data_IF_429962620844
#
_entry.id   IF_429962620844
#
_cell.length_a   1.000
_cell.length_b   1.000
_cell.length_c   1.000
_cell.angle_alpha   90.00
_cell.angle_beta   90.00
_cell.angle_gamma   90.00
#
_symmetry.space_group_name_H-M   'P 1'
#
loop_
_entity.id
_entity.type
_entity.pdbx_description
1 polymer ?
#
# COMPACT_ATOMS: atom_id res chain seq x y z
N UNK A 1 -3.52 -52.49 -18.07
CA UNK A 1 -3.76 -51.12 -18.14
C UNK A 1 -2.18 -50.38 -18.92
N UNK A 2 -3.02 -49.65 -19.83
CA UNK A 2 -2.08 -48.80 -20.73
C UNK A 2 -1.26 -47.35 -20.22
N UNK A 3 -0.13 -47.51 -19.81
CA UNK A 3 0.33 -46.90 -19.09
C UNK A 3 0.64 -45.25 -19.96
N UNK A 4 0.40 -45.57 -21.16
CA UNK A 4 0.70 -44.16 -22.01
C UNK A 4 -0.60 -44.04 -23.01
N UNK A 5 -1.20 -42.95 -22.84
CA UNK A 5 -2.51 -42.73 -23.91
C UNK A 5 -1.96 -41.79 -24.80
N UNK A 6 -2.27 -41.32 -26.17
CA UNK A 6 -2.07 -40.64 -26.96
C UNK A 6 -3.27 -40.25 -27.38
N UNK A 7 -3.35 -38.83 -27.20
CA UNK A 7 -3.88 -38.06 -27.65
C UNK A 7 -3.93 -36.99 -28.92
N UNK A 8 -4.75 -37.20 -30.43
CA UNK A 8 -4.39 -36.82 -31.71
C UNK A 8 -5.62 -35.46 -31.58
N UNK A 9 -5.35 -34.62 -31.79
CA UNK A 9 -6.03 -33.30 -32.29
C UNK A 9 -5.70 -32.92 -33.75
N UNK A 10 -7.04 -32.97 -34.18
CA UNK A 10 -7.30 -32.62 -35.50
C UNK A 10 -7.52 -31.13 -35.84
N UNK A 11 -7.05 -30.26 -36.43
CA UNK A 11 -7.28 -29.11 -36.77
C UNK A 11 -7.30 -29.12 -37.95
N UNK A 12 -8.27 -28.52 -39.03
CA UNK A 12 -8.33 -28.01 -40.08
C UNK A 12 -7.58 -26.31 -40.64
N UNK A 13 -6.57 -26.49 -41.20
CA UNK A 13 -5.96 -25.34 -41.23
C UNK A 13 -7.02 -24.10 -42.28
N UNK A 14 -6.71 -22.61 -41.76
CA UNK A 14 -8.02 -22.09 -42.09
C UNK A 14 -9.25 -21.72 -41.45
N UNK A 15 -9.39 -22.89 -40.68
CA UNK A 15 -10.96 -23.04 -40.16
C UNK A 15 -10.90 -22.50 -38.81
N UNK A 16 -12.32 -22.13 -38.09
CA UNK A 16 -12.45 -21.71 -36.69
C UNK A 16 -12.09 -22.63 -35.88
N UNK A 17 -11.40 -24.19 -36.17
CA UNK A 17 -11.66 -24.78 -35.22
C UNK A 17 -10.11 -24.42 -34.65
N UNK A 18 -9.16 -23.75 -35.62
CA UNK A 18 -7.57 -23.84 -34.81
C UNK A 18 -8.24 -23.00 -33.95
N UNK A 19 -8.80 -21.39 -34.08
CA UNK A 19 -8.72 -20.32 -33.11
C UNK A 19 -9.25 -21.09 -32.09
N UNK A 20 -10.59 -22.09 -31.93
CA UNK A 20 -11.30 -22.33 -30.49
C UNK A 20 -9.83 -23.13 -30.10
N UNK A 21 -9.51 -23.96 -30.49
CA UNK A 21 -8.08 -25.08 -30.12
C UNK A 21 -7.08 -23.57 -29.11
N UNK A 22 -6.82 -22.83 -29.81
CA UNK A 22 -6.00 -21.58 -29.15
C UNK A 22 -6.58 -20.98 -27.66
N UNK A 23 -8.16 -20.96 -28.05
CA UNK A 23 -8.85 -20.25 -26.78
C UNK A 23 -8.32 -21.17 -26.25
N UNK A 24 -8.56 -22.43 -26.18
CA UNK A 24 -8.74 -23.25 -24.88
C UNK A 24 -7.44 -24.10 -24.32
N UNK A 25 -6.47 -23.26 -24.94
CA UNK A 25 -4.78 -24.06 -24.79
C UNK A 25 -4.96 -22.22 -23.51
N UNK A 26 -5.55 -21.19 -24.17
CA UNK A 26 -5.05 -20.57 -23.37
C UNK A 26 -5.44 -20.18 -22.14
N UNK A 27 -6.86 -21.03 -22.12
CA UNK A 27 -7.61 -21.14 -21.02
C UNK A 27 -6.85 -22.22 -20.21
N UNK A 28 -6.55 -23.79 -20.47
CA UNK A 28 -5.64 -24.44 -19.90
C UNK A 28 -4.44 -24.01 -18.96
N UNK A 29 -3.84 -22.84 -19.98
CA UNK A 29 -2.52 -22.14 -19.21
C UNK A 29 -3.15 -21.17 -18.23
N UNK A 30 -3.87 -21.01 -18.12
CA UNK A 30 -4.45 -20.25 -17.21
C UNK A 30 -4.80 -20.50 -15.95
N UNK A 31 -5.90 -21.54 -15.85
CA UNK A 31 -5.91 -22.88 -15.29
C UNK A 31 -4.88 -23.56 -14.99
N UNK A 32 -3.89 -23.95 -15.51
CA UNK A 32 -2.54 -24.46 -14.46
C UNK A 32 -2.19 -23.58 -14.14
N UNK A 33 -1.77 -22.43 -13.97
CA UNK A 33 -0.69 -21.26 -13.47
C UNK A 33 -2.08 -21.30 -12.00
N UNK A 34 -2.77 -21.00 -12.13
CA UNK A 34 -3.39 -20.81 -10.46
C UNK A 34 -3.74 -22.38 -9.82
N UNK A 35 -3.51 -23.16 -10.18
CA UNK A 35 -3.86 -24.78 -9.98
C UNK A 35 -2.65 -25.44 -9.80
N UNK A 36 -1.64 -25.23 -9.83
CA UNK A 36 -0.48 -25.58 -10.11
C UNK A 36 0.59 -24.54 -8.74
N UNK A 37 0.08 -23.21 -8.32
CA UNK A 37 0.95 -22.71 -7.98
C UNK A 37 2.47 -21.98 -7.86
N UNK A 38 2.72 -22.79 -8.82
CA UNK A 38 3.86 -22.81 -9.43
C UNK A 38 4.91 -21.37 -10.10
N UNK A 39 3.81 -20.53 -10.39
CA UNK A 39 4.09 -19.00 -11.18
C UNK A 39 3.24 -18.16 -9.79
N UNK A 40 4.51 -17.11 -9.04
CA UNK A 40 3.76 -16.00 -7.55
C UNK A 40 3.40 -15.21 -8.83
N UNK A 41 2.85 -15.09 -9.83
CA UNK A 41 2.16 -14.05 -10.06
C UNK A 41 0.70 -13.24 -9.37
N UNK A 42 1.16 -12.30 -8.84
CA UNK A 42 0.12 -11.63 -8.22
C UNK A 42 -1.17 -10.84 -8.99
N UNK A 43 -0.78 -11.27 -10.74
CA UNK A 43 -1.81 -10.76 -11.85
C UNK A 43 -1.98 -11.81 -12.23
N UNK A 44 -2.75 -12.28 -12.35
CA UNK A 44 -3.27 -13.67 -13.44
C UNK A 44 -4.01 -12.77 -14.35
N UNK A 45 -3.12 -12.66 -16.13
CA UNK A 45 -3.98 -12.23 -17.34
C UNK A 45 -5.20 -13.14 -17.38
N UNK A 46 -6.72 -12.82 -16.89
CA UNK A 46 -7.38 -12.79 -17.57
C UNK A 46 -7.40 -12.29 -18.93
N UNK A 47 -7.94 -13.29 -19.56
CA UNK A 47 -7.88 -12.84 -21.44
C UNK A 47 -9.49 -12.97 -21.02
N UNK A 48 -9.98 -11.42 -21.03
CA UNK A 48 -10.94 -11.32 -21.55
C UNK A 48 -11.17 -11.77 -22.40
N UNK A 49 -12.70 -12.45 -22.74
CA UNK A 49 -12.98 -13.25 -23.84
C UNK A 49 -13.88 -12.13 -24.63
N UNK A 50 -12.71 -10.96 -25.59
CA UNK A 50 -13.31 -10.80 -26.60
C UNK A 50 -13.66 -11.63 -27.24
N UNK A 51 -15.50 -11.67 -27.25
CA UNK A 51 -16.22 -12.46 -27.80
C UNK A 51 -15.62 -12.01 -29.56
N UNK A 52 -15.25 -12.59 -30.13
CA UNK A 52 -15.25 -12.44 -31.93
C UNK A 52 -16.22 -12.06 -32.21
N UNK A 53 -16.40 -10.76 -33.03
CA UNK A 53 -17.71 -10.79 -33.77
C UNK A 53 -17.53 -11.96 -34.84
N UNK A 54 -18.76 -12.21 -35.36
CA UNK A 54 -18.94 -13.35 -36.28
C UNK A 54 -18.55 -12.98 -37.95
N UNK A 55 -17.82 -11.45 -37.71
CA UNK A 55 -17.34 -11.21 -38.78
C UNK A 55 -15.79 -11.38 -38.98
N UNK A 56 -14.94 -11.28 -37.85
CA UNK A 56 -14.11 -11.68 -36.87
C UNK A 56 -13.88 -13.41 -37.29
N UNK A 57 -14.63 -14.10 -37.26
CA UNK A 57 -15.15 -15.36 -37.10
C UNK A 57 -14.52 -16.23 -38.46
N UNK A 58 -15.68 -15.55 -39.32
CA UNK A 58 -15.84 -15.49 -40.86
C UNK A 58 -14.53 -15.17 -41.58
N UNK A 59 -13.69 -14.53 -40.71
CA UNK A 59 -12.49 -14.08 -42.17
C UNK A 59 -11.26 -14.62 -41.20
N UNK A 60 -11.27 -15.38 -39.99
CA UNK A 60 -9.86 -16.36 -39.70
C UNK A 60 -10.07 -17.37 -40.73
N UNK A 61 -11.72 -17.77 -40.41
CA UNK A 61 -11.89 -19.24 -41.68
C UNK A 61 -11.04 -18.60 -42.94
N UNK A 62 -11.24 -17.72 -43.11
CA UNK A 62 -10.78 -17.08 -44.72
C UNK A 62 -9.26 -16.82 -45.04
N UNK A 63 -8.56 -16.93 -43.91
CA UNK A 63 -6.83 -16.90 -43.61
C UNK A 63 -6.83 -15.07 -43.81
N UNK A 64 -7.55 -14.93 -43.88
CA UNK A 64 -7.30 -12.75 -43.84
C UNK A 64 -6.15 -13.01 -42.67
N UNK A 65 -4.79 -12.56 -43.25
CA UNK A 65 -3.74 -11.65 -41.89
C UNK A 65 -4.21 -10.58 -41.27
N UNK A 66 -4.79 -9.86 -41.21
CA UNK A 66 -4.96 -8.24 -41.52
C UNK A 66 -6.03 -8.65 -39.68
N UNK A 67 -6.40 -10.03 -39.67
CA UNK A 67 -7.13 -10.10 -38.28
C UNK A 67 -6.38 -10.75 -37.25
N UNK A 68 -5.57 -11.52 -37.56
CA UNK A 68 -4.80 -11.98 -36.87
C UNK A 68 -4.17 -11.04 -36.53
N UNK A 69 -3.60 -10.30 -37.17
CA UNK A 69 -2.69 -8.71 -36.39
C UNK A 69 -3.18 -7.79 -35.56
N UNK A 70 -4.59 -7.56 -36.23
CA UNK A 70 -5.44 -7.24 -35.11
C UNK A 70 -5.49 -7.65 -33.70
N UNK A 71 -5.99 -9.01 -33.66
CA UNK A 71 -6.55 -9.59 -32.63
C UNK A 71 -4.86 -9.57 -31.26
N UNK A 72 -3.77 -9.58 -32.11
CA UNK A 72 -2.49 -9.33 -31.33
C UNK A 72 -1.89 -7.72 -31.22
N UNK A 73 -2.61 -6.81 -32.05
CA UNK A 73 -2.63 -5.66 -31.29
C UNK A 73 -3.51 -5.47 -30.32
N UNK A 74 -4.19 -5.97 -29.99
CA UNK A 74 -5.68 -5.58 -29.19
C UNK A 74 -5.22 -5.87 -27.96
N UNK A 75 -4.68 -7.09 -27.98
CA UNK A 75 -3.97 -7.97 -26.66
C UNK A 75 -3.25 -6.50 -25.67
N UNK A 76 -1.99 -6.38 -27.17
CA UNK A 76 -0.96 -5.60 -26.78
C UNK A 76 -1.48 -4.36 -26.45
N UNK A 77 -2.07 -3.50 -26.92
CA UNK A 77 -3.11 -2.36 -26.25
C UNK A 77 -3.62 -2.37 -25.21
N UNK A 78 -4.34 -3.73 -25.06
CA UNK A 78 -5.01 -3.59 -23.58
C UNK A 78 -4.33 -3.99 -22.32
N UNK A 79 -3.02 -4.37 -22.79
CA UNK A 79 -1.66 -4.83 -21.94
C UNK A 79 -1.18 -3.41 -21.74
N UNK A 80 -0.49 -2.50 -22.42
CA UNK A 80 -0.41 -0.91 -22.50
C UNK A 80 -1.71 0.04 -21.95
N UNK A 81 -2.30 -0.15 -22.17
CA UNK A 81 -3.88 0.39 -21.34
C UNK A 81 -3.83 0.37 -19.75
N UNK A 82 -3.57 -1.05 -19.03
CA UNK A 82 -3.40 -1.70 -18.23
C UNK A 82 -2.40 -0.74 -17.12
N UNK A 83 -1.19 -1.19 -18.05
CA UNK A 83 0.49 -0.35 -17.52
C UNK A 83 -0.07 1.38 -17.02
N UNK A 84 -0.74 1.75 -18.18
CA UNK A 84 -0.92 3.34 -18.14
C UNK A 84 -1.63 3.19 -17.05
N UNK A 85 -3.04 2.41 -16.55
CA UNK A 85 -3.88 2.99 -15.48
C UNK A 85 -3.17 2.58 -14.22
N UNK A 86 -2.08 1.45 -14.44
CA UNK A 86 -1.75 1.54 -12.86
C UNK A 86 -0.55 2.75 -12.82
N UNK A 87 0.32 3.32 -13.98
CA UNK A 87 1.37 4.23 -13.69
C UNK A 87 0.10 5.17 -13.55
N UNK A 88 -0.56 5.46 -13.58
CA UNK A 88 -1.67 7.14 -13.06
C UNK A 88 -1.98 6.88 -12.01
N UNK A 89 -2.62 5.47 -11.55
CA UNK A 89 -3.22 5.02 -10.53
C UNK A 89 -1.65 5.35 -8.96
N UNK A 90 -0.69 5.02 -9.37
CA UNK A 90 1.16 5.20 -8.82
C UNK A 90 0.94 7.00 -8.84
N UNK A 91 1.10 8.05 -9.78
CA UNK A 91 0.91 9.05 -9.74
C UNK A 91 0.22 9.83 -9.26
N UNK A 92 -1.19 9.18 -8.91
CA UNK A 92 -2.62 9.90 -8.10
C UNK A 92 -1.51 9.39 -6.61
N UNK A 93 -1.49 8.41 -6.43
CA UNK A 93 -1.02 8.24 -4.56
C UNK A 93 0.08 9.00 -4.48
N UNK A 94 1.22 9.32 -5.38
CA UNK A 94 2.38 10.07 -5.12
C UNK A 94 2.29 11.13 -4.84
N UNK A 95 1.12 12.08 -5.72
CA UNK A 95 0.83 13.73 -5.55
C UNK A 95 0.09 13.58 -3.72
N UNK A 96 -0.76 12.88 -3.78
CA UNK A 96 -1.78 12.80 -2.23
C UNK A 96 -0.41 12.75 -1.20
N UNK A 97 0.64 11.65 -1.60
CA UNK A 97 1.46 11.62 -0.54
C UNK A 97 2.32 12.85 -0.13
N UNK A 98 2.58 13.87 -1.76
CA UNK A 98 3.37 14.65 -1.55
C UNK A 98 2.78 16.03 -1.04
N UNK A 99 1.17 16.04 -1.51
CA UNK A 99 0.19 17.39 -1.06
C UNK A 99 -0.44 17.25 0.41
N UNK A 100 -0.06 15.63 1.28
CA UNK A 100 -0.64 15.13 2.62
C UNK A 100 0.43 15.11 3.47
N UNK A 101 0.83 13.85 3.23
CA UNK A 101 1.77 12.44 3.90
C UNK A 101 2.54 13.02 4.29
N UNK A 102 3.54 13.16 3.58
CA UNK A 102 5.36 13.90 3.89
C UNK A 102 4.73 15.05 4.72
N UNK A 103 3.96 16.59 4.83
CA UNK A 103 3.87 17.87 5.09
C UNK A 103 3.41 17.33 6.14
N UNK A 104 2.83 16.22 6.66
CA UNK A 104 2.14 15.99 8.35
C UNK A 104 3.01 15.29 8.88
N UNK A 105 4.13 14.70 8.29
CA UNK A 105 5.27 13.63 8.92
C UNK A 105 6.27 14.31 9.48
N UNK A 106 6.75 15.45 8.31
CA UNK A 106 7.98 16.49 8.53
C UNK A 106 7.41 17.39 9.57
N UNK A 107 5.88 18.14 9.74
CA UNK A 107 5.36 18.69 10.90
C UNK A 107 5.46 18.09 12.26
N UNK A 108 4.89 17.00 12.00
CA UNK A 108 5.35 16.06 13.38
C UNK A 108 6.25 15.90 14.28
N UNK A 109 7.48 15.27 13.05
CA UNK A 109 8.76 15.04 13.60
C UNK A 109 9.45 16.25 13.74
N UNK A 110 9.25 17.62 13.17
CA UNK A 110 9.30 18.85 13.43
C UNK A 110 9.26 19.41 14.98
N UNK A 111 7.81 18.79 15.22
CA UNK A 111 7.69 19.20 16.73
C UNK A 111 7.99 18.35 17.91
N UNK A 112 8.46 17.20 17.45
CA UNK A 112 9.21 15.82 18.38
C UNK A 112 10.54 16.66 18.69
N UNK A 113 11.18 16.85 17.69
CA UNK A 113 12.26 17.33 17.77
C UNK A 113 12.24 18.41 18.95
N UNK A 114 11.62 19.66 18.60
CA UNK A 114 11.42 21.05 19.83
C UNK A 114 11.15 20.16 21.02
N UNK A 115 10.05 19.26 21.39
CA UNK A 115 9.84 18.21 22.36
C UNK A 115 10.95 17.66 23.20
N UNK A 116 11.73 17.22 22.07
CA UNK A 116 13.28 16.90 22.32
C UNK A 116 14.23 17.87 23.31
N UNK A 117 14.35 19.03 22.31
CA UNK A 117 15.20 20.32 22.63
C UNK A 117 14.66 20.51 23.98
N UNK A 118 13.50 21.20 24.39
CA UNK A 118 12.99 21.65 25.14
C UNK A 118 13.13 20.29 26.54
N UNK A 119 12.50 19.41 26.32
CA UNK A 119 12.93 18.07 27.27
C UNK A 119 14.30 17.80 27.97
N UNK A 120 15.65 17.81 26.90
CA UNK A 120 17.04 17.90 27.40
C UNK A 120 17.14 19.14 28.01
N UNK A 121 16.74 20.49 27.42
CA UNK A 121 17.20 21.80 28.54
C UNK A 121 16.72 21.47 29.87
N UNK A 122 15.47 20.94 30.22
CA UNK A 122 14.53 20.50 31.24
C UNK A 122 15.60 19.94 32.21
N UNK A 123 15.80 18.91 31.28
CA UNK A 123 16.99 17.88 32.67
C UNK A 123 17.88 18.02 32.91
N UNK A 124 18.98 19.24 31.67
CA UNK A 124 19.76 19.56 32.26
C UNK A 124 19.96 20.62 33.04
N UNK A 125 18.83 21.29 33.29
CA UNK A 125 18.40 22.13 34.49
C UNK A 125 17.99 22.00 35.89
N UNK A 126 17.75 20.29 35.90
CA UNK A 126 17.44 19.92 37.23
C UNK A 126 18.28 18.88 37.83
N UNK A 127 19.31 18.34 36.64
CA UNK A 127 20.46 17.41 37.06
C UNK A 127 21.57 17.67 38.02
N UNK A 128 21.37 16.73 39.27
CA UNK A 128 22.34 17.47 40.27
C UNK A 128 23.69 17.37 39.79
N UNK A 129 24.21 18.64 40.24
CA UNK A 129 25.41 19.02 40.31
C UNK A 129 26.46 17.84 40.87
N UNK A 130 25.98 17.43 41.97
CA UNK A 130 26.65 16.54 42.33
C UNK A 130 26.74 14.84 42.20
N UNK A 131 26.49 14.09 41.10
CA UNK A 131 26.45 12.94 41.55
C UNK A 131 26.19 12.08 42.30
N UNK A 132 26.41 11.75 43.37
CA UNK A 132 25.74 11.36 44.43
C UNK A 132 24.46 12.19 44.90
N UNK A 133 24.00 13.43 44.88
CA UNK A 133 23.02 13.83 45.13
C UNK A 133 21.89 13.71 44.55
N UNK A 134 20.87 12.91 45.18
CA UNK A 134 19.35 12.22 44.38
C UNK A 134 18.31 12.89 45.18
N UNK A 135 17.56 13.03 44.24
CA UNK A 135 15.95 13.63 45.43
C UNK A 135 15.29 13.27 43.99
N UNK A 136 13.69 12.74 44.43
CA UNK A 136 12.47 12.63 43.90
C UNK A 136 11.23 13.14 44.86
N UNK A 137 10.42 13.66 44.17
CA UNK A 137 9.30 13.97 45.05
C UNK A 137 8.05 12.94 44.77
N UNK A 138 7.69 12.13 45.82
CA UNK A 138 6.52 11.33 45.33
C UNK A 138 5.44 11.19 46.46
N UNK A 139 3.96 11.53 45.94
CA UNK A 139 2.91 12.53 46.62
C UNK A 139 3.57 14.00 47.11
N UNK A 140 3.32 14.43 48.65
CA UNK A 140 3.51 15.39 49.20
C UNK A 140 4.87 15.07 50.04
N UNK A 141 6.20 14.23 49.57
CA UNK A 141 7.29 13.85 49.97
C UNK A 141 8.42 13.57 49.29
N UNK A 142 9.35 14.44 49.58
CA UNK A 142 10.77 14.45 49.08
C UNK A 142 11.58 13.37 49.87
N UNK A 143 12.00 12.40 48.80
CA UNK A 143 13.17 11.39 49.10
C UNK A 143 14.58 11.83 48.40
N UNK A 144 15.56 11.81 48.95
CA UNK A 144 16.95 11.88 49.52
C UNK A 144 17.74 10.64 49.35
N UNK A 145 16.99 9.29 49.79
CA UNK A 145 17.82 7.97 49.75
C UNK A 145 17.41 7.27 48.46
N UNK A 146 17.53 6.67 47.11
CA UNK A 146 17.26 5.93 46.64
C UNK A 146 16.52 4.94 46.60
N UNK A 147 16.93 4.02 48.25
CA UNK A 147 16.18 2.82 48.21
C UNK A 147 14.49 3.31 49.07
N UNK A 148 14.37 4.28 49.65
CA UNK A 148 13.42 4.24 49.93
C UNK A 148 12.39 5.31 48.74
N UNK A 149 13.06 6.02 47.92
CA UNK A 149 12.78 6.43 46.64
C UNK A 149 11.69 5.71 46.46
N UNK A 150 12.95 4.48 45.56
CA UNK A 150 12.20 3.38 44.95
C UNK A 150 10.86 2.26 45.32
N UNK A 151 11.27 2.44 46.78
CA UNK A 151 10.41 1.20 47.78
C UNK A 151 8.96 2.42 47.44
N UNK A 152 9.29 3.28 48.00
CA UNK A 152 8.15 4.82 47.51
C UNK A 152 7.13 4.32 46.46
N UNK A 153 7.54 4.63 45.31
CA UNK A 153 7.76 4.11 44.08
C UNK A 153 6.60 3.24 43.75
N UNK A 154 7.13 2.03 44.03
CA UNK A 154 6.72 0.72 44.05
C UNK A 154 5.20 0.73 44.55
N UNK A 155 5.21 0.69 45.87
CA UNK A 155 3.74 1.42 47.25
C UNK A 155 2.75 2.10 45.99
N UNK A 156 3.35 3.43 45.79
CA UNK A 156 2.32 4.52 44.85
C UNK A 156 1.83 3.52 43.67
N UNK A 157 2.90 2.70 42.96
CA UNK A 157 2.07 2.48 41.95
C UNK A 157 0.97 0.99 42.13
N UNK A 158 1.06 0.24 43.36
CA UNK A 158 0.38 -0.59 43.95
C UNK A 158 -0.96 -0.06 44.07
N UNK A 159 -1.01 1.19 44.90
CA UNK A 159 -2.16 2.28 45.28
C UNK A 159 -3.30 2.61 44.27
N UNK A 160 -2.08 2.74 43.00
CA UNK A 160 -2.86 3.28 42.05
C UNK A 160 -3.52 2.51 40.80
N UNK A 161 -4.09 1.35 41.25
CA UNK A 161 -4.54 0.12 40.33
C UNK A 161 -6.23 0.81 39.63
N UNK A 162 -6.21 1.77 39.47
CA UNK A 162 -7.19 2.27 38.34
C UNK A 162 -6.96 1.94 36.84
N UNK A 163 -7.76 0.82 36.34
CA UNK A 163 -7.38 0.69 34.80
C UNK A 163 -7.38 1.73 34.19
N UNK A 164 -6.44 1.68 33.28
CA UNK A 164 -6.34 2.79 32.32
C UNK A 164 -6.66 4.26 32.68
N UNK A 165 -6.79 4.47 34.14
CA UNK A 165 -6.42 6.22 33.72
C UNK A 165 -4.72 6.44 34.63
N UNK A 166 -4.57 7.48 34.25
CA UNK A 166 -3.11 8.29 34.47
C UNK A 166 -2.91 9.07 36.13
N UNK A 167 -2.77 8.40 36.93
CA UNK A 167 -2.41 9.54 38.56
C UNK A 167 -1.22 9.77 38.57
N UNK A 168 -1.06 11.23 38.86
CA UNK A 168 0.04 11.78 38.64
C UNK A 168 0.52 11.58 40.22
N UNK A 169 1.64 11.01 40.50
CA UNK A 169 2.25 10.50 41.60
C UNK A 169 3.27 11.15 42.00
N UNK A 170 3.92 12.28 41.56
CA UNK A 170 5.37 12.99 42.05
C UNK A 170 5.70 13.87 40.47
N UNK A 171 7.23 13.98 41.13
CA UNK A 171 7.90 14.85 40.36
C UNK A 171 9.59 14.27 40.22
N UNK A 172 10.11 13.96 39.15
CA UNK A 172 11.56 13.83 38.77
C UNK A 172 12.66 14.33 37.84
N UNK A 173 13.47 14.95 38.34
CA UNK A 173 14.35 16.12 37.71
C UNK A 173 13.37 16.58 36.74
N UNK A 174 12.71 17.59 37.12
CA UNK A 174 11.55 18.37 36.31
C UNK A 174 10.57 17.88 35.45
N UNK A 175 10.29 16.83 35.20
CA UNK A 175 9.40 16.14 34.72
C UNK A 175 8.51 15.58 35.68
N UNK A 176 7.32 15.65 35.47
CA UNK A 176 5.78 15.04 36.26
C UNK A 176 5.86 13.86 35.93
N UNK A 177 5.69 13.12 37.13
CA UNK A 177 5.37 11.66 37.06
C UNK A 177 3.94 11.43 37.55
N UNK A 178 3.30 10.56 36.08
CA UNK A 178 2.17 10.13 36.67
C UNK A 178 2.52 7.95 35.93
N UNK A 179 1.64 7.30 36.91
CA UNK A 179 1.65 6.05 36.58
C UNK A 179 0.20 5.98 35.91
N UNK A 180 -0.32 4.55 34.97
CA UNK A 180 -0.85 3.90 34.80
C UNK A 180 -1.03 2.48 34.63
N UNK A 181 -1.88 1.74 35.09
CA UNK A 181 -1.80 0.14 35.40
C UNK A 181 -2.76 -0.16 33.90
N UNK A 182 -2.01 -1.49 33.42
CA UNK A 182 -2.25 -1.67 32.21
C UNK A 182 -2.91 -3.21 33.12
N UNK A 183 -3.78 -3.20 32.43
CA UNK A 183 -5.08 -4.83 33.01
C UNK A 183 -4.38 -6.15 32.75
N UNK A 184 -4.46 -5.37 31.26
CA UNK A 184 -4.23 -7.02 30.38
C UNK A 184 -2.65 -7.55 30.32
N UNK A 185 -1.63 -6.85 30.98
CA UNK A 185 -0.58 -7.25 30.70
C UNK A 185 -0.07 -7.53 32.08
N UNK A 186 -0.74 -6.67 33.23
CA UNK A 186 -0.54 -6.35 34.62
C UNK A 186 0.75 -5.70 35.11
N UNK A 187 0.84 -4.57 33.61
CA UNK A 187 2.06 -3.84 33.98
C UNK A 187 1.88 -2.74 34.40
N UNK A 188 2.66 -2.27 35.16
CA UNK A 188 2.24 -0.53 35.67
C UNK A 188 3.47 0.47 34.80
N UNK A 189 3.18 1.17 34.40
CA UNK A 189 4.18 2.61 33.37
C UNK A 189 4.05 3.55 33.96
N UNK A 190 5.21 4.02 33.90
CA UNK A 190 5.35 5.17 34.34
C UNK A 190 5.51 6.09 33.44
N UNK A 191 4.74 7.12 33.49
CA UNK A 191 5.32 8.77 32.40
C UNK A 191 5.68 9.61 32.93
N UNK A 192 7.10 10.19 32.50
CA UNK A 192 7.60 11.42 32.39
C UNK A 192 7.40 12.56 31.80
N UNK A 193 6.55 13.10 32.19
CA UNK A 193 5.99 14.36 31.10
C UNK A 193 6.36 15.72 31.45
N UNK A 194 7.04 16.00 30.44
CA UNK A 194 7.99 17.33 29.62
C UNK A 194 6.45 17.77 28.87
N UNK A 195 7.26 18.46 27.83
CA UNK A 195 6.98 18.72 26.36
C UNK A 195 6.38 17.68 25.73
N UNK A 196 7.25 16.34 25.51
CA UNK A 196 7.08 15.25 25.46
C UNK A 196 6.80 14.29 26.41
N UNK A 197 6.26 12.98 26.42
CA UNK A 197 6.00 11.66 27.49
C UNK A 197 7.03 10.78 27.14
N UNK A 198 7.70 10.62 28.52
CA UNK A 198 8.92 9.57 28.23
C UNK A 198 8.41 7.79 28.90
N UNK A 199 7.90 7.24 28.55
CA UNK A 199 7.60 6.00 28.97
C UNK A 199 8.50 5.28 29.58
N UNK A 200 8.05 4.61 31.08
CA UNK A 200 9.29 3.78 31.51
C UNK A 200 7.81 2.33 32.25
N UNK A 201 8.43 1.38 31.37
CA UNK A 201 7.87 0.02 32.15
C UNK A 201 8.62 0.12 33.59
N UNK A 202 7.58 -0.26 34.67
CA UNK A 202 8.36 -0.71 36.30
C UNK A 202 7.80 -2.10 36.64
N UNK A 203 9.56 -2.37 36.72
CA UNK A 203 9.16 -3.87 37.36
C UNK A 203 9.41 -4.04 38.65
N UNK A 204 9.70 -5.11 39.50
CA UNK A 204 9.71 -5.38 40.92
C UNK A 204 10.93 -4.66 41.82
N UNK A 205 12.19 -4.69 40.90
CA UNK A 205 13.28 -4.01 41.48
C UNK A 205 13.50 -2.75 42.04
N UNK A 206 13.10 -1.95 42.98
CA UNK A 206 13.19 -0.48 43.44
C UNK A 206 14.32 0.32 42.97
N UNK A 207 15.63 -0.51 42.80
CA UNK A 207 16.61 0.55 41.89
C UNK A 207 16.85 0.12 40.67
N UNK A 208 16.43 -0.82 40.18
CA UNK A 208 15.94 -1.09 38.93
C UNK A 208 15.21 0.06 38.30
N UNK A 209 14.01 0.37 39.24
CA UNK A 209 12.96 1.28 38.28
C UNK A 209 13.53 2.50 38.44
N UNK A 210 14.28 3.18 39.36
CA UNK A 210 14.93 4.06 38.93
C UNK A 210 16.44 4.25 38.08
N UNK A 211 16.67 3.40 37.97
CA UNK A 211 17.87 3.10 36.97
C UNK A 211 17.02 3.99 35.25
N UNK A 212 15.77 2.93 35.18
CA UNK A 212 15.54 2.81 33.64
C UNK A 212 14.57 4.53 33.75
N UNK A 213 14.35 4.73 35.03
CA UNK A 213 13.76 6.70 34.79
C UNK A 213 15.00 7.11 34.17
N UNK A 214 16.17 7.20 35.38
CA UNK A 214 17.22 7.84 34.80
C UNK A 214 17.78 7.92 33.22
N UNK A 215 17.86 6.34 32.91
CA UNK A 215 17.88 6.17 31.29
C UNK A 215 17.27 6.84 30.88
N UNK A 216 16.04 6.47 30.82
CA UNK A 216 14.82 7.25 30.08
C UNK A 216 15.03 8.29 29.81
N UNK A 217 15.54 9.80 30.75
CA UNK A 217 15.65 10.92 30.60
C UNK A 217 17.38 10.85 29.83
N UNK A 218 18.59 10.15 30.18
CA UNK A 218 19.80 10.15 29.62
C UNK A 218 19.48 9.94 28.08
N UNK A 219 18.93 8.86 28.13
CA UNK A 219 18.57 8.37 26.49
C UNK A 219 18.32 9.62 25.59
N UNK A 220 17.24 10.65 25.73
CA UNK A 220 16.50 11.23 25.18
C UNK A 220 17.60 11.87 23.84
N UNK A 221 18.64 12.71 23.93
CA UNK A 221 20.26 12.67 23.43
C UNK A 221 19.95 12.06 22.03
N UNK A 222 19.97 10.12 22.03
CA UNK A 222 20.13 9.40 21.02
C UNK A 222 18.69 9.56 20.56
N UNK A 223 17.44 9.52 21.19
CA UNK A 223 16.31 9.08 20.51
C UNK A 223 15.96 10.43 19.76
N UNK A 224 16.24 11.73 20.18
CA UNK A 224 16.34 12.94 19.44
C UNK A 224 17.77 12.81 17.79
N UNK A 225 18.12 12.44 18.02
CA UNK A 225 18.94 11.73 16.55
C UNK A 225 18.20 10.76 16.05
N UNK A 226 17.79 9.71 16.43
CA UNK A 226 16.99 9.13 15.41
C UNK A 226 15.85 9.98 15.05
N UNK A 227 14.73 11.22 15.46
CA UNK A 227 14.18 11.41 14.92
C UNK A 227 14.35 12.18 14.46
N UNK A 228 15.99 13.16 14.07
CA UNK A 228 16.47 13.72 12.96
C UNK A 228 17.01 12.84 11.69
N UNK A 229 17.23 11.76 12.58
CA UNK A 229 17.47 11.16 10.75
C UNK A 229 16.11 10.47 10.07
N UNK A 230 15.45 10.50 11.03
CA UNK A 230 13.46 10.03 10.16
C UNK A 230 13.69 11.27 9.80
N UNK A 231 13.50 12.50 10.03
CA UNK A 231 13.22 13.57 9.34
C UNK A 231 13.64 13.92 8.25
N UNK A 232 15.15 13.66 7.85
CA UNK A 232 15.82 14.20 6.99
C UNK A 232 15.65 12.54 5.96
N UNK A 233 15.09 11.59 6.39
CA UNK A 233 15.13 10.16 5.15
C UNK A 233 13.66 11.06 4.59
N UNK A 234 12.58 11.51 5.42
CA UNK A 234 11.21 11.90 5.03
C UNK A 234 11.58 12.95 4.04
N UNK A 235 12.00 13.66 4.54
CA UNK A 235 12.60 15.57 3.55
C UNK A 235 13.40 14.47 2.23
N UNK A 236 13.91 13.25 2.16
CA UNK A 236 14.47 12.96 0.59
C UNK A 236 13.51 11.87 0.43
N UNK A 237 12.84 11.15 0.66
CA UNK A 237 11.32 11.09 0.19
C UNK A 237 10.72 11.76 -0.25
N UNK A 238 10.12 12.66 0.17
CA UNK A 238 9.70 13.87 -0.48
C UNK A 238 10.17 14.17 -1.76
N UNK A 239 11.41 14.43 -1.59
CA UNK A 239 12.39 15.08 -3.13
C UNK A 239 12.06 14.03 -4.41
N UNK A 240 12.28 12.54 -4.25
CA UNK A 240 12.48 12.15 -4.70
C UNK A 240 10.87 12.04 -5.30
N UNK A 241 9.66 11.45 -4.22
CA UNK A 241 8.93 11.82 -5.14
C UNK A 241 7.94 12.47 -6.03
N UNK A 242 9.11 13.98 -5.37
CA UNK A 242 8.37 15.16 -6.43
C UNK A 242 9.12 15.11 -7.94
N UNK A 243 10.47 14.01 -8.15
CA UNK A 243 11.03 14.28 -9.30
C UNK A 243 10.17 12.65 -9.79
N UNK A 244 9.72 11.87 -8.97
CA UNK A 244 9.54 10.09 -9.57
C UNK A 244 7.43 10.94 -10.45
N UNK A 245 6.93 11.94 -9.92
CA UNK A 245 5.62 12.27 -10.33
C UNK A 245 5.65 12.96 -11.62
N UNK A 246 7.03 13.49 -11.90
CA UNK A 246 6.96 14.08 -13.09
C UNK A 246 7.71 13.19 -14.11
N UNK A 247 7.75 12.06 -14.05
CA UNK A 247 7.95 11.28 -15.71
C UNK A 247 6.82 10.73 -15.98
N UNK A 248 7.21 11.18 -17.53
CA UNK A 248 6.08 10.36 -18.31
C UNK A 248 5.64 9.35 -18.31
N UNK A 249 4.71 8.63 -18.47
CA UNK A 249 4.51 7.28 -18.76
C UNK A 249 5.71 6.37 -20.00
N UNK A 250 6.46 5.20 -19.38
CA UNK A 250 7.44 5.53 -20.54
C UNK A 250 6.69 4.60 -21.97
N UNK A 251 6.10 4.06 -22.07
CA UNK A 251 5.35 3.59 -23.08
C UNK A 251 3.82 4.17 -24.33
N UNK A 252 4.43 5.60 -23.26
CA UNK A 252 3.42 6.41 -23.94
C UNK A 252 3.09 6.61 -25.71
N UNK A 253 4.89 6.25 -26.50
CA UNK A 253 4.57 6.20 -27.73
C UNK A 253 4.12 4.90 -28.19
N UNK A 254 4.60 3.93 -27.85
CA UNK A 254 4.56 2.61 -28.29
C UNK A 254 2.75 2.16 -28.37
N UNK A 255 2.29 2.61 -27.66
CA UNK A 255 0.63 2.82 -27.29
C UNK A 255 -0.36 3.42 -28.34
N UNK A 256 0.36 4.86 -28.22
CA UNK A 256 0.38 5.48 -29.60
C UNK A 256 -0.10 4.79 -30.80
N UNK A 257 1.33 4.47 -31.01
CA UNK A 257 1.47 3.53 -32.47
C UNK A 257 0.66 2.66 -32.35
N UNK A 258 0.26 1.66 -31.80
CA UNK A 258 -0.69 0.88 -31.94
C UNK A 258 -1.91 1.26 -31.61
N UNK A 259 -2.23 2.04 -31.23
CA UNK A 259 -3.48 2.08 -31.70
C UNK A 259 -4.17 3.22 -33.00
N UNK A 260 -3.06 3.78 -33.56
CA UNK A 260 -2.82 4.19 -34.61
C UNK A 260 -3.09 3.17 -35.85
N UNK A 261 -2.15 1.85 -35.80
CA UNK A 261 -2.35 0.86 -36.45
C UNK A 261 -3.81 -0.22 -36.22
N UNK A 262 -4.19 0.15 -35.17
CA UNK A 262 -5.21 -1.01 -34.63
C UNK A 262 -6.17 0.09 -35.28
N UNK A 263 -6.48 1.57 -35.55
CA UNK A 263 -7.64 2.20 -36.13
C UNK A 263 -7.16 1.60 -37.41
N UNK A 264 -6.16 1.48 -38.50
CA UNK A 264 -6.29 1.58 -39.86
C UNK A 264 -6.73 0.25 -39.78
N UNK A 265 -6.76 -0.77 -39.27
CA UNK A 265 -6.52 -2.12 -39.35
C UNK A 265 -8.99 -2.40 -39.45
N UNK A 266 -9.15 -1.86 -38.18
CA UNK A 266 -10.35 -1.53 -38.38
C UNK A 266 -10.74 -1.05 -39.17
N UNK A 267 -10.27 0.41 -40.21
CA UNK A 267 -10.94 0.54 -41.22
C UNK A 267 -11.48 -0.05 -42.06
N UNK A 268 -9.55 -0.89 -42.54
CA UNK A 268 -9.51 -1.89 -43.84
C UNK A 268 -10.69 -2.91 -43.38
N UNK A 269 -10.83 -3.55 -42.37
CA UNK A 269 -11.88 -4.73 -42.63
C UNK A 269 -13.64 -4.17 -42.56
N UNK A 270 -13.68 -2.81 -41.95
CA UNK A 270 -14.87 -2.53 -42.12
C UNK A 270 -15.11 -1.99 -43.81
N UNK A 271 -14.12 -1.93 -44.43
CA UNK A 271 -14.14 -1.94 -45.66
C UNK A 271 -14.31 -2.82 -46.84
N UNK A 272 -14.07 -3.71 -46.15
CA UNK A 272 -14.36 -5.41 -47.27
C UNK A 272 -15.35 -5.92 -46.52
N UNK A 273 -15.92 -5.48 -45.43
CA UNK A 273 -17.23 -6.01 -44.83
C UNK A 273 -18.27 -5.14 -45.69
N UNK A 274 -18.21 -4.14 -46.02
CA UNK A 274 -18.86 -3.43 -47.11
C UNK A 274 -19.15 -3.77 -48.26
N UNK A 275 -18.24 -4.09 -48.65
CA UNK A 275 -17.91 -4.69 -50.36
C UNK A 275 -18.41 -6.16 -50.44
N UNK A 276 -18.29 -6.85 -49.34
CA UNK A 276 -19.51 -8.19 -49.32
C UNK A 276 -20.29 -7.82 -49.03
N UNK A 277 -21.61 -7.08 -48.63
CA UNK A 277 -22.97 -7.17 -48.08
C UNK A 277 -23.31 -6.38 -49.87
N UNK A 278 -22.62 -5.69 -50.43
CA UNK A 278 -22.71 -5.13 -51.40
C UNK A 278 -23.71 -5.87 -52.75
N UNK A 279 -23.44 -7.15 -52.79
CA UNK A 279 -23.61 -8.38 -53.28
C UNK A 279 -24.74 -9.62 -53.02
N UNK A 280 -25.07 -9.01 -52.03
CA UNK A 280 -26.24 -9.88 -50.95
C UNK A 280 -27.90 -9.13 -50.93
N UNK A 281 -28.13 -8.29 -51.91
CA UNK A 281 -29.48 -7.18 -51.22
C UNK A 281 -30.13 -8.25 -52.31
N UNK A 282 -30.53 -9.20 -52.20
CA UNK A 282 -31.86 -9.50 -52.77
C UNK A 282 -32.94 -9.87 -52.10
N UNK A 283 -33.69 -8.96 -52.63
CA UNK A 283 -35.20 -8.44 -52.46
C UNK A 283 -35.86 -9.55 -51.16
N UNK A 284 -35.72 -9.16 -49.89
CA UNK A 284 -37.28 -8.85 -49.25
C UNK A 284 -37.34 -7.88 -48.41
N UNK A 285 -38.85 -7.30 -48.89
CA UNK A 285 -39.28 -5.97 -47.83
C UNK A 285 -39.82 -5.93 -46.81
N UNK A 286 -39.62 -4.73 -46.10
CA UNK A 286 -40.09 -4.81 -44.35
C UNK A 286 -41.37 -5.11 -44.02
N UNK A 287 -41.55 -5.95 -43.07
CA UNK A 287 -42.63 -6.40 -41.93
C UNK A 287 -42.65 -4.79 -41.13
N UNK A 288 -43.56 -4.06 -41.58
CA UNK A 288 -43.69 -3.00 -39.77
C UNK A 288 -44.38 -3.49 -38.72
N UNK A 289 -44.10 -3.53 -37.11
CA UNK A 289 -44.25 -3.52 -36.29
C UNK A 289 -44.05 -2.58 -35.34
N UNK A 290 -45.42 -1.61 -35.19
CA UNK A 290 -45.33 -0.61 -34.59
C UNK A 290 -45.13 -1.03 -32.71
N UNK A 291 -44.40 -0.50 -32.24
CA UNK A 291 -44.35 -0.88 -30.61
C UNK A 291 -43.58 0.36 -29.60
N UNK A 292 -44.67 1.14 -29.73
CA UNK A 292 -44.12 2.22 -28.50
C UNK A 292 -44.34 1.75 -27.07
N UNK A 293 -43.50 1.85 -26.60
CA UNK A 293 -43.94 2.34 -24.58
C UNK A 293 -42.30 2.58 -24.00
N UNK A 294 -42.50 3.86 -23.76
CA UNK A 294 -42.42 4.86 -22.45
C UNK A 294 -41.49 4.58 -21.53
N UNK A 295 -41.07 5.81 -21.63
CA UNK A 295 -39.89 5.62 -19.85
C UNK A 295 -40.65 5.76 -18.28
N UNK A 296 -39.75 5.63 -17.36
CA UNK A 296 -39.73 6.23 -16.45
C UNK A 296 -38.66 5.71 -15.63
N UNK A 297 -38.39 6.90 -15.43
CA UNK A 297 -37.50 7.30 -14.29
C UNK A 297 -38.13 7.17 -12.71
N UNK A 298 -36.78 6.59 -11.96
CA UNK A 298 -37.13 6.54 -10.64
C UNK A 298 -36.10 7.00 -10.18
N UNK A 299 -36.08 8.53 -9.61
CA UNK A 299 -35.03 9.12 -8.61
C UNK A 299 -35.17 7.83 -6.98
N UNK A 300 -34.26 8.12 -6.44
CA UNK A 300 -34.59 7.38 -4.93
C UNK A 300 -33.11 7.29 -4.24
N UNK A 301 -32.79 8.50 -3.39
CA UNK A 301 -31.92 8.82 -2.89
C UNK A 301 -32.54 8.94 -1.48
N UNK A 302 -32.31 9.08 -0.29
CA UNK A 302 -31.47 8.87 0.57
C UNK A 302 -30.78 7.74 1.70
N UNK A 303 -29.44 8.28 2.53
CA UNK A 303 -28.83 7.83 3.42
C UNK A 303 -28.69 6.68 4.35
N UNK A 304 -27.94 6.56 4.11
CA UNK A 304 -27.12 6.19 6.03
C UNK A 304 -25.59 6.35 6.13
N UNK A 305 -25.15 7.22 6.57
CA UNK A 305 -24.02 7.47 7.59
C UNK A 305 -24.28 6.32 8.76
N UNK A 306 -23.42 5.90 8.79
CA UNK A 306 -22.95 5.62 10.49
C UNK A 306 -21.64 4.58 10.07
N UNK A 307 -20.37 5.51 11.27
CA UNK A 307 -19.61 4.74 11.87
C UNK A 307 -18.48 3.40 10.73
N UNK A 308 -17.01 4.80 9.98
CA UNK A 308 -15.69 4.13 10.39
C UNK A 308 -15.28 5.18 11.45
N UNK A 309 -14.78 4.59 12.72
CA UNK A 309 -14.28 5.00 13.59
C UNK A 309 -12.99 3.80 13.60
N UNK A 310 -11.66 3.93 13.48
CA UNK A 310 -10.57 3.48 13.84
C UNK A 310 -10.02 1.66 13.20
N UNK A 311 -9.18 2.26 12.37
CA UNK A 311 -7.64 1.81 12.48
C UNK A 311 -6.71 2.16 12.00
N UNK A 312 -5.90 2.78 13.00
CA UNK A 312 -4.70 3.99 13.30
C UNK A 312 -3.94 2.72 13.96
N UNK A 313 -2.47 2.70 13.13
CA UNK A 313 -1.15 1.71 13.55
C UNK A 313 -1.18 0.25 13.19
N UNK A 314 -0.62 0.34 11.39
CA UNK A 314 0.32 -0.63 11.54
C UNK A 314 0.95 -0.22 10.58
N UNK A 315 2.47 -0.35 10.93
CA UNK A 315 3.76 0.23 10.59
C UNK A 315 4.07 -0.47 8.94
N UNK A 316 3.83 0.45 8.13
CA UNK A 316 4.03 0.24 6.37
C UNK A 316 5.91 -0.74 6.11
N UNK A 317 5.78 -1.57 6.24
CA UNK A 317 6.94 -2.21 6.00
C UNK A 317 7.45 -1.25 4.43
N UNK A 318 8.89 -1.51 4.40
CA UNK A 318 9.80 -0.56 3.58
C UNK A 318 9.70 -1.79 2.23
N UNK A 319 9.30 -0.91 1.32
CA UNK A 319 9.11 -1.13 0.34
C UNK A 319 10.95 -1.63 -0.45
N UNK A 320 10.97 -2.82 -0.60
CA UNK A 320 12.30 -3.31 -0.97
C UNK A 320 12.10 -2.67 -2.66
N UNK A 321 13.89 -2.14 -2.37
CA UNK A 321 14.20 -1.30 -3.85
C UNK A 321 15.14 -2.87 -4.86
N UNK A 322 13.92 -3.35 -5.80
CA UNK A 322 14.35 -4.39 -6.32
C UNK A 322 15.37 -3.94 -7.49
N UNK A 323 16.66 -3.74 -7.50
CA UNK A 323 17.54 -2.95 -7.90
C UNK A 323 18.32 -4.57 -8.64
N UNK A 324 17.77 -4.61 -10.00
CA UNK A 324 18.40 -5.62 -11.28
C UNK A 324 19.68 -5.28 -11.21
N UNK A 325 20.61 -6.48 -10.64
CA UNK A 325 21.85 -6.69 -11.31
C UNK A 325 21.96 -7.67 -11.93
N UNK A 326 22.30 -6.88 -13.57
CA UNK A 326 22.58 -8.08 -15.12
C UNK A 326 24.31 -8.39 -13.90
N UNK A 327 24.29 -10.08 -14.15
CA UNK A 327 25.53 -10.29 -13.77
C UNK A 327 25.64 -10.95 -15.54
N UNK A 328 26.58 -9.93 -16.08
CA UNK A 328 27.34 -10.74 -17.16
C UNK A 328 28.02 -11.76 -16.84
N UNK A 329 27.85 -12.74 -16.94
CA UNK A 329 28.56 -14.05 -16.60
C UNK A 329 30.28 -14.10 -18.18
N UNK A 330 31.43 -13.43 -18.31
CA UNK A 330 32.12 -13.76 -18.72
C UNK A 330 32.41 -15.91 -18.56
N UNK A 331 32.58 -16.41 -20.04
CA UNK A 331 33.02 -17.37 -19.80
C UNK A 331 34.51 -17.15 -20.44
N UNK A 332 35.03 -17.90 -19.71
CA UNK A 332 36.62 -18.46 -20.10
C UNK A 332 36.48 -20.37 -19.73
#
# INVERSE_FOLDING_TARGET
>A
MNDKVMIFRYVTEGTFDSYSWQLIENKQKFIGQIMTSKSPVRSCEDIDEAALSYAEVKALATGNPYIKEKMDLDIQVSKLKLLKANHTSQRYRLEDNIAKHYPMQITALKERLEGYRTDIQTYAAHKPVDKDAFSMKIGNRTYTDKKEAGAALIDMCRSAKQPNMAVTIGEYQGFKMSVSFDSFFSKFTISLKGSLSHEVEIGADPLGNLQRLSNALEGMTGKMADVEQKLSNVEHQLETAKVEVTKPFAQELELAEKLERLAELNALLNMDEKGDNALDMGDDEPEEENGEQSAQAQEGEPDRAEDIQAVADEPLKPVASFLMSERIAEHD
#
